data_IF_923840691564
#
_entry.id   IF_923840691564
#
_cell.length_a   1.000
_cell.length_b   1.000
_cell.length_c   1.000
_cell.angle_alpha   90.00
_cell.angle_beta   90.00
_cell.angle_gamma   90.00
#
_symmetry.space_group_name_H-M   'P 1'
#
loop_
_entity.id
_entity.type
_entity.pdbx_description
1 polymer ?
#
# COMPACT_ATOMS: atom_id res chain seq x y z
N UNK A 1 24.81 0.62 11.85
CA UNK A 1 24.33 2.47 12.26
C UNK A 1 22.58 1.97 11.89
N UNK A 2 22.71 2.13 10.26
CA UNK A 2 21.16 2.28 9.59
C UNK A 2 20.46 1.36 9.43
N UNK A 3 20.42 0.40 9.31
CA UNK A 3 19.87 -1.01 9.45
C UNK A 3 18.82 -1.04 10.98
N UNK A 4 19.21 -0.57 12.21
CA UNK A 4 19.56 -0.14 13.64
C UNK A 4 18.17 0.67 13.53
N UNK A 5 17.79 1.81 12.82
CA UNK A 5 17.19 2.54 12.62
C UNK A 5 15.63 2.16 12.46
N UNK A 6 15.27 1.19 11.42
CA UNK A 6 14.49 0.15 10.87
C UNK A 6 13.37 -0.37 12.55
N UNK A 7 14.30 -0.81 13.33
CA UNK A 7 14.30 -1.76 14.41
C UNK A 7 13.49 -0.56 15.52
N UNK A 8 13.87 0.86 15.49
CA UNK A 8 13.34 2.13 16.34
C UNK A 8 12.22 2.66 15.67
N UNK A 9 11.61 2.68 13.91
CA UNK A 9 10.97 3.00 13.41
C UNK A 9 9.83 2.10 13.85
N UNK A 10 9.91 1.01 13.79
CA UNK A 10 8.76 -0.14 14.03
C UNK A 10 7.91 -0.01 15.30
N UNK A 11 9.29 -0.02 16.16
CA UNK A 11 8.48 -0.23 17.60
C UNK A 11 8.07 1.25 18.53
N UNK A 12 8.60 2.37 17.17
CA UNK A 12 7.80 3.89 17.77
C UNK A 12 6.31 3.72 16.75
N UNK A 13 6.35 2.74 15.80
CA UNK A 13 4.70 2.53 15.16
C UNK A 13 4.00 1.88 15.94
N UNK A 14 4.21 0.99 16.73
CA UNK A 14 3.43 -0.20 17.78
C UNK A 14 3.41 1.17 18.91
N UNK A 15 4.03 1.92 19.53
CA UNK A 15 3.68 2.59 20.70
C UNK A 15 2.82 3.80 19.97
N UNK A 16 2.65 4.32 18.51
CA UNK A 16 1.93 4.87 18.24
C UNK A 16 0.52 4.56 17.92
N UNK A 17 0.54 3.14 17.22
CA UNK A 17 -0.51 2.40 17.45
C UNK A 17 -1.27 2.03 18.71
N UNK A 18 -0.58 2.14 19.60
CA UNK A 18 -0.85 1.59 21.05
C UNK A 18 -2.11 2.62 21.44
N UNK A 19 -1.27 3.78 21.02
CA UNK A 19 -1.72 5.57 21.78
C UNK A 19 -3.12 5.53 20.86
N UNK A 20 -2.92 5.50 19.79
CA UNK A 20 -4.24 5.13 18.74
C UNK A 20 -5.54 4.61 19.46
N UNK A 21 -5.30 3.29 19.78
CA UNK A 21 -6.05 2.03 20.05
C UNK A 21 -6.82 2.93 21.53
N UNK A 22 -6.14 3.43 22.12
CA UNK A 22 -6.48 3.76 23.45
C UNK A 22 -7.83 4.80 23.49
N UNK A 23 -8.11 5.60 22.42
CA UNK A 23 -9.15 6.01 21.72
C UNK A 23 -9.77 5.88 21.47
N UNK A 24 -9.93 4.76 20.86
CA UNK A 24 -10.98 3.84 20.11
C UNK A 24 -12.00 2.64 21.22
N UNK A 25 -10.85 2.31 21.87
CA UNK A 25 -10.95 1.00 22.88
C UNK A 25 -10.51 1.40 24.10
N UNK A 26 -10.88 0.28 25.08
CA UNK A 26 -10.37 0.14 26.25
C UNK A 26 -8.89 -0.71 26.12
N UNK A 27 -8.28 0.01 27.58
CA UNK A 27 -6.29 -0.51 27.83
C UNK A 27 -6.32 -1.58 27.00
N UNK A 28 -6.83 -2.59 27.50
CA UNK A 28 -6.33 -3.85 27.29
C UNK A 28 -6.86 -4.50 25.79
N UNK A 29 -8.06 -3.67 25.61
CA UNK A 29 -8.32 -3.98 24.44
C UNK A 29 -7.26 -3.12 23.22
N UNK A 30 -6.72 -2.11 23.81
CA UNK A 30 -5.59 -1.26 22.97
C UNK A 30 -4.76 -2.22 22.81
N UNK A 31 -4.15 -2.65 23.99
CA UNK A 31 -2.76 -3.72 24.16
C UNK A 31 -3.18 -5.09 22.81
N UNK A 32 -3.91 -5.55 23.34
CA UNK A 32 -4.39 -6.65 22.27
C UNK A 32 -4.11 -6.61 20.73
N UNK A 33 -5.26 -5.42 20.35
CA UNK A 33 -4.75 -4.72 19.21
C UNK A 33 -3.81 -4.18 18.43
N UNK A 34 -2.54 -3.89 19.29
CA UNK A 34 -1.07 -3.74 19.04
C UNK A 34 -0.49 -4.78 19.59
N UNK A 35 -0.72 -5.77 19.75
CA UNK A 35 0.10 -6.92 20.09
C UNK A 35 -0.54 -7.63 18.40
N UNK A 36 -1.65 -8.00 18.13
CA UNK A 36 -1.96 -7.84 16.69
C UNK A 36 -1.27 -7.35 15.48
N UNK A 37 -1.12 -6.21 15.53
CA UNK A 37 0.14 -5.60 14.67
C UNK A 37 1.48 -5.89 14.84
N UNK A 38 1.62 -6.23 16.03
CA UNK A 38 3.44 -7.04 16.67
C UNK A 38 3.32 -8.22 16.20
N UNK A 39 2.49 -8.54 16.17
CA UNK A 39 2.65 -10.58 14.61
C UNK A 39 2.64 -10.24 13.70
N UNK A 40 3.02 -9.21 13.22
CA UNK A 40 2.82 -8.82 11.78
C UNK A 40 3.82 -9.18 11.40
N UNK A 41 5.05 -10.48 11.30
CA UNK A 41 5.81 -10.65 10.80
C UNK A 41 6.65 -10.39 9.51
N UNK A 42 5.72 -10.22 8.37
CA UNK A 42 5.86 -9.45 6.93
C UNK A 42 6.49 -7.92 7.32
N UNK A 43 6.19 -7.47 8.26
CA UNK A 43 6.62 -5.87 8.47
C UNK A 43 8.22 -5.94 8.95
N UNK A 44 8.38 -6.88 9.66
CA UNK A 44 10.16 -7.32 10.36
C UNK A 44 11.19 -7.47 9.20
N UNK A 45 10.29 -8.19 7.90
CA UNK A 45 11.61 -8.64 6.69
C UNK A 45 12.21 -7.38 6.48
N UNK A 46 11.74 -6.02 6.72
CA UNK A 46 12.45 -4.80 6.11
C UNK A 46 13.64 -4.51 7.64
N UNK A 47 13.71 -5.26 8.67
CA UNK A 47 14.75 -5.04 9.89
C UNK A 47 16.14 -5.72 9.14
N UNK A 48 16.74 -6.54 8.50
CA UNK A 48 18.18 -6.74 7.97
C UNK A 48 18.77 -5.37 7.20
N UNK A 49 17.69 -4.90 6.07
CA UNK A 49 17.80 -4.93 4.81
C UNK A 49 17.71 -2.76 4.63
N UNK A 50 17.87 -2.25 4.06
CA UNK A 50 17.36 -0.82 3.49
C UNK A 50 16.43 -0.79 2.97
N UNK A 51 15.53 -0.78 3.70
CA UNK A 51 14.43 -0.86 2.43
C UNK A 51 13.21 0.66 2.81
N UNK A 52 12.76 1.48 2.00
CA UNK A 52 11.71 2.61 2.57
C UNK A 52 10.74 2.14 3.32
N UNK A 53 10.15 0.50 3.08
CA UNK A 53 8.81 0.21 3.35
C UNK A 53 8.61 0.30 5.32
N UNK A 54 10.05 0.05 5.80
CA UNK A 54 9.64 0.07 7.18
C UNK A 54 9.48 1.70 7.89
N UNK A 55 10.21 2.78 7.07
CA UNK A 55 9.60 3.79 7.47
C UNK A 55 8.57 4.54 6.90
N UNK A 56 8.04 4.07 5.42
CA UNK A 56 6.67 3.85 5.25
C UNK A 56 5.35 3.60 6.47
N UNK A 57 5.50 2.05 6.54
CA UNK A 57 5.17 2.17 8.03
C UNK A 57 4.81 2.21 9.10
N UNK A 58 5.92 3.44 9.32
CA UNK A 58 5.66 4.07 10.22
C UNK A 58 5.43 5.58 9.84
N UNK A 59 5.50 5.96 9.04
CA UNK A 59 4.61 7.39 8.49
C UNK A 59 3.21 7.27 8.38
N UNK A 60 2.64 5.64 7.96
CA UNK A 60 1.11 5.69 7.96
C UNK A 60 0.68 5.39 8.89
N UNK A 61 1.60 4.78 10.13
CA UNK A 61 0.69 4.93 11.21
C UNK A 61 1.01 5.91 12.11
N UNK A 62 1.73 6.58 11.87
CA UNK A 62 1.96 8.35 12.30
C UNK A 62 0.74 9.04 11.91
N UNK A 63 0.62 9.05 10.36
CA UNK A 63 -0.59 9.77 9.95
C UNK A 63 -1.91 9.06 10.31
N UNK A 64 -1.85 7.80 10.61
CA UNK A 64 -3.56 7.21 11.38
C UNK A 64 -3.65 8.14 12.39
N UNK A 65 -2.67 8.50 13.65
CA UNK A 65 -2.02 8.78 14.74
C UNK A 65 -3.03 10.40 14.83
N UNK A 66 -2.85 11.06 13.72
CA UNK A 66 -2.63 12.31 13.64
C UNK A 66 -3.94 12.91 12.86
N UNK A 67 -4.21 11.98 11.85
CA UNK A 67 -5.61 12.07 10.92
C UNK A 67 -6.69 11.88 12.25
N UNK A 68 -6.70 11.28 13.32
CA UNK A 68 -7.57 10.96 14.58
C UNK A 68 -7.84 12.14 14.73
N UNK A 69 -6.38 12.98 15.55
CA UNK A 69 -6.08 14.42 16.22
C UNK A 69 -7.23 14.92 15.46
N UNK A 70 -6.92 15.47 14.26
CA UNK A 70 -7.28 15.89 13.18
C UNK A 70 -8.80 16.28 12.79
N UNK A 71 -9.21 14.88 12.60
CA UNK A 71 -10.53 14.56 12.52
C UNK A 71 -11.59 14.59 13.38
N UNK A 72 -11.03 14.69 14.42
CA UNK A 72 -11.68 14.62 16.10
C UNK A 72 -12.22 16.09 16.67
N UNK A 73 -11.01 17.26 16.16
CA UNK A 73 -11.04 18.55 16.91
C UNK A 73 -12.24 19.18 16.48
N UNK A 74 -12.71 19.85 17.09
CA UNK A 74 -13.74 20.80 17.11
C UNK A 74 -13.02 22.36 16.88
N UNK A 75 -13.29 23.05 15.97
CA UNK A 75 -13.22 24.37 15.42
C UNK A 75 -11.53 24.64 14.54
N UNK A 76 -10.40 25.23 15.20
CA UNK A 76 -9.57 25.12 14.83
C UNK A 76 -8.00 24.28 14.91
N UNK A 77 -7.82 23.24 13.91
CA UNK A 77 -7.13 22.74 13.91
C UNK A 77 -5.38 22.84 13.31
N UNK A 78 -5.12 24.02 13.14
CA UNK A 78 -3.90 24.28 12.35
C UNK A 78 -2.47 23.68 12.47
N UNK A 79 -2.49 22.93 13.64
CA UNK A 79 -0.96 22.08 14.11
C UNK A 79 -1.33 20.99 13.49
N UNK A 80 -2.49 20.30 13.69
CA UNK A 80 -2.74 18.81 13.27
C UNK A 80 -2.69 18.78 11.63
N UNK A 81 -3.85 20.03 10.93
CA UNK A 81 -3.67 20.23 9.37
C UNK A 81 -2.29 20.00 9.29
N UNK A 82 -1.44 21.09 9.31
CA UNK A 82 -0.18 21.28 8.84
C UNK A 82 0.23 19.79 9.52
N UNK A 83 0.40 19.50 10.19
CA UNK A 83 1.51 17.73 10.20
C UNK A 83 0.58 16.73 10.03
N UNK A 84 -0.54 16.43 9.39
CA UNK A 84 -0.65 15.80 8.88
C UNK A 84 -0.46 15.96 7.44
N UNK A 85 -0.79 17.24 6.92
CA UNK A 85 -0.31 17.61 5.49
C UNK A 85 0.69 17.35 5.01
N UNK A 86 1.67 17.88 5.74
CA UNK A 86 3.32 17.46 5.68
C UNK A 86 3.83 15.97 5.98
N UNK A 87 3.05 14.97 7.21
CA UNK A 87 3.61 13.35 7.02
C UNK A 87 2.76 12.72 5.41
N UNK A 88 1.59 13.46 4.79
CA UNK A 88 1.12 12.80 3.74
C UNK A 88 2.05 13.42 2.46
N UNK A 89 2.58 14.78 2.62
CA UNK A 89 3.34 14.83 1.44
C UNK A 89 4.55 14.22 1.27
N UNK A 90 5.02 13.99 3.02
CA UNK A 90 6.31 13.56 2.50
C UNK A 90 6.42 11.88 2.64
N UNK A 91 5.57 11.15 3.02
CA UNK A 91 4.76 9.90 2.06
C UNK A 91 4.81 9.55 0.84
N UNK A 92 4.88 10.56 -0.35
CA UNK A 92 4.63 10.67 -1.40
C UNK A 92 5.98 10.81 -2.21
N UNK A 93 6.86 12.10 -1.43
CA UNK A 93 8.24 12.39 -1.96
C UNK A 93 8.80 10.74 -1.38
N UNK A 94 8.66 10.38 -0.18
CA UNK A 94 8.81 8.78 -0.01
C UNK A 94 8.75 7.50 -0.87
N UNK A 95 7.71 7.67 -1.48
CA UNK A 95 7.28 6.49 -2.37
C UNK A 95 6.53 7.20 -3.44
N UNK A 96 7.10 7.57 -4.86
CA UNK A 96 6.54 8.07 -5.72
C UNK A 96 4.84 7.67 -6.04
N UNK A 97 4.64 6.19 -5.99
CA UNK A 97 2.92 6.04 -6.17
C UNK A 97 2.10 6.64 -5.51
N UNK A 98 2.26 7.28 -4.16
CA UNK A 98 1.74 8.16 -2.91
C UNK A 98 1.73 9.56 -3.46
N UNK A 99 2.55 9.96 -4.98
CA UNK A 99 1.97 11.23 -5.27
C UNK A 99 0.81 11.28 -6.27
N UNK A 100 0.68 10.09 -6.98
CA UNK A 100 -0.37 10.13 -7.69
C UNK A 100 -1.32 9.73 -6.58
N UNK A 101 -1.54 8.75 -6.24
CA UNK A 101 -2.52 8.56 -4.93
C UNK A 101 -2.87 10.28 -4.15
N UNK A 102 -2.50 10.91 -3.91
CA UNK A 102 -2.92 12.22 -3.25
C UNK A 102 -3.25 13.40 -4.67
N UNK A 103 -2.93 13.18 -5.53
CA UNK A 103 -3.51 14.11 -6.51
C UNK A 103 -5.33 13.27 -6.82
N UNK A 104 -5.44 11.86 -6.73
CA UNK A 104 -6.60 11.07 -6.71
C UNK A 104 -7.28 11.60 -5.57
N UNK A 105 -6.84 11.58 -4.28
CA UNK A 105 -7.29 11.77 -2.89
C UNK A 105 -8.06 13.80 -2.99
N UNK A 106 -7.23 14.76 -3.37
CA UNK A 106 -8.10 15.70 -3.88
C UNK A 106 -9.08 16.09 -5.16
N UNK A 107 -8.86 14.94 -5.71
CA UNK A 107 -9.95 15.04 -6.82
C UNK A 107 -11.38 14.67 -6.15
N UNK A 108 -10.94 13.32 -5.01
CA UNK A 108 -12.04 12.73 -4.54
C UNK A 108 -13.17 13.42 -3.37
N UNK A 109 -11.64 14.23 -3.11
CA UNK A 109 -12.26 14.84 -1.07
C UNK A 109 -12.53 16.43 -1.70
N UNK A 110 -12.21 16.71 -3.01
CA UNK A 110 -12.77 18.35 -3.70
C UNK A 110 -14.17 17.51 -3.89
N UNK A 111 -14.46 16.96 -4.55
CA UNK A 111 -15.59 16.37 -5.14
C UNK A 111 -17.05 16.02 -3.94
N UNK A 112 -16.05 15.80 -3.02
CA UNK A 112 -16.86 15.18 -1.62
C UNK A 112 -17.63 16.60 -0.93
N UNK A 113 -16.59 17.61 -1.17
CA UNK A 113 -16.59 19.00 -0.50
C UNK A 113 -17.50 19.77 -0.68
N UNK A 114 -18.22 19.52 -2.15
CA UNK A 114 -19.44 20.43 -2.37
C UNK A 114 -20.36 19.75 -2.11
N UNK A 115 -20.46 18.64 -1.34
CA UNK A 115 -21.56 18.99 -0.41
C UNK A 115 -22.28 18.88 0.61
N UNK A 116 -21.25 19.99 1.10
CA UNK A 116 -21.23 21.45 2.18
C UNK A 116 -21.25 20.59 3.68
N UNK A 117 -21.21 19.06 3.89
CA UNK A 117 -20.15 18.46 4.82
C UNK A 117 -19.06 19.13 5.68
N UNK A 118 -18.91 19.69 6.82
CA UNK A 118 -17.52 19.87 7.24
C UNK A 118 -16.86 18.94 7.05
N UNK A 119 -16.63 17.73 7.22
CA UNK A 119 -15.60 16.52 7.31
C UNK A 119 -15.14 16.35 6.01
N UNK A 120 -15.75 16.10 4.85
CA UNK A 120 -15.43 16.85 3.74
C UNK A 120 -14.52 17.77 3.17
N UNK A 121 -14.82 18.95 3.43
CA UNK A 121 -13.90 20.10 3.73
C UNK A 121 -12.69 19.88 4.51
N UNK A 122 -12.57 19.66 5.84
CA UNK A 122 -11.69 19.09 6.04
C UNK A 122 -10.79 17.91 5.40
N UNK A 123 -11.30 16.88 4.84
CA UNK A 123 -10.38 16.01 4.15
C UNK A 123 -9.78 16.88 2.87
N UNK A 124 -10.22 17.74 2.18
CA UNK A 124 -10.26 18.39 0.77
C UNK A 124 -8.67 19.30 0.96
N UNK A 125 -9.02 20.41 2.67
CA UNK A 125 -7.84 20.56 2.93
C UNK A 125 -6.81 20.07 3.06
N UNK A 126 -6.56 19.03 3.72
CA UNK A 126 -5.74 17.99 4.07
C UNK A 126 -4.69 17.69 2.93
N UNK A 127 -5.62 16.85 1.70
CA UNK A 127 -5.30 16.55 0.44
C UNK A 127 -4.86 17.77 -0.42
N UNK A 128 -5.23 18.29 -0.44
CA UNK A 128 -4.30 19.55 -1.27
C UNK A 128 -3.38 19.95 -0.65
N UNK A 129 -3.25 20.44 0.56
CA UNK A 129 -1.97 20.87 1.41
C UNK A 129 -0.94 19.79 1.17
N UNK A 130 -1.27 18.79 1.33
CA UNK A 130 -0.23 17.19 1.08
C UNK A 130 0.28 17.28 -0.43
N UNK A 131 -0.38 17.85 -1.18
CA UNK A 131 -0.14 17.43 -2.68
C UNK A 131 0.52 18.82 -2.65
N UNK A 132 0.01 20.42 -2.01
CA UNK A 132 1.08 21.38 -2.17
C UNK A 132 2.75 20.91 -1.77
N UNK A 133 2.99 20.34 -0.30
CA UNK A 133 4.27 19.95 -0.14
C UNK A 133 4.92 18.96 -0.66
N UNK A 134 4.62 18.78 -1.88
CA UNK A 134 4.80 17.52 -2.99
C UNK A 134 5.43 18.45 -4.16
N UNK A 135 5.14 20.14 -4.52
CA UNK A 135 4.96 20.95 -5.52
C UNK A 135 6.48 21.13 -5.68
N UNK A 136 7.55 21.35 -4.36
CA UNK A 136 8.83 21.33 -5.08
C UNK A 136 9.59 20.47 -5.92
N UNK A 137 9.24 19.15 -5.55
CA UNK A 137 9.97 17.80 -6.16
C UNK A 137 9.52 17.89 -7.06
N UNK A 138 7.82 18.24 -7.79
CA UNK A 138 7.54 18.35 -9.12
C UNK A 138 8.31 19.08 -9.83
N UNK A 139 8.52 20.72 -9.33
CA UNK A 139 8.93 21.28 -9.75
C UNK A 139 10.58 21.13 -10.50
N UNK A 140 11.23 20.56 -9.59
CA UNK A 140 12.39 19.68 -9.64
C UNK A 140 12.50 19.28 -10.72
N UNK A 141 11.83 17.52 -10.98
CA UNK A 141 11.25 16.50 -11.98
C UNK A 141 11.04 17.33 -13.19
N UNK A 142 10.38 18.30 -13.23
CA UNK A 142 10.16 19.00 -14.39
C UNK A 142 11.43 19.89 -14.86
N UNK A 143 12.18 20.42 -14.15
CA UNK A 143 12.91 20.70 -14.39
C UNK A 143 14.23 19.89 -15.03
N UNK A 144 14.15 19.28 -14.55
CA UNK A 144 15.12 17.86 -15.68
C UNK A 144 14.29 17.08 -16.47
N UNK A 145 13.77 17.12 -16.72
CA UNK A 145 12.93 16.15 -17.17
C UNK A 145 11.56 16.48 -18.86
N UNK A 146 11.69 18.29 -18.43
CA UNK A 146 10.19 18.94 -18.80
C UNK A 146 9.08 18.16 -19.19
N UNK A 147 8.82 17.21 -18.26
CA UNK A 147 7.52 16.46 -18.03
C UNK A 147 6.63 16.81 -16.96
N UNK A 148 4.99 17.18 -16.66
CA UNK A 148 4.51 17.79 -16.03
C UNK A 148 3.94 16.81 -15.44
N UNK A 149 4.06 16.51 -13.58
CA UNK A 149 3.50 15.52 -13.06
C UNK A 149 4.61 13.57 -13.13
N UNK A 150 5.67 14.00 -14.01
CA UNK A 150 6.79 13.51 -13.68
C UNK A 150 7.54 12.92 -12.35
N UNK A 151 6.25 11.54 -11.55
CA UNK A 151 7.04 11.45 -10.35
C UNK A 151 8.54 10.61 -10.14
N UNK A 152 8.28 9.59 -11.16
CA UNK A 152 9.82 8.50 -11.27
C UNK A 152 9.50 8.14 -12.87
N UNK A 153 10.57 7.44 -13.32
CA UNK A 153 11.20 6.67 -14.72
C UNK A 153 11.06 5.18 -13.86
N UNK A 154 10.22 4.50 -12.98
CA UNK A 154 10.23 3.00 -13.22
C UNK A 154 8.69 2.62 -13.82
N UNK A 155 8.52 3.49 -13.44
CA UNK A 155 6.60 3.44 -13.91
C UNK A 155 6.48 2.16 -15.75
N UNK A 156 7.73 2.72 -16.41
CA UNK A 156 7.43 1.81 -17.65
C UNK A 156 8.41 0.22 -17.38
N UNK A 157 9.34 -0.18 -16.63
CA UNK A 157 9.85 -1.08 -16.58
C UNK A 157 8.55 -1.71 -16.24
N UNK A 158 8.06 -1.74 -14.77
CA UNK A 158 7.34 -2.40 -14.20
C UNK A 158 5.72 -2.74 -14.76
N UNK A 159 5.72 -1.77 -15.89
CA UNK A 159 4.39 -1.94 -16.67
C UNK A 159 4.92 -3.10 -17.60
N UNK A 160 6.04 -2.71 -18.47
CA UNK A 160 6.62 -4.04 -18.99
C UNK A 160 6.79 -5.67 -18.82
N UNK A 161 7.12 -5.49 -17.73
CA UNK A 161 7.33 -6.67 -16.96
C UNK A 161 6.15 -7.19 -16.59
N UNK A 162 4.85 -6.86 -16.10
CA UNK A 162 3.52 -6.94 -16.04
C UNK A 162 3.16 -7.44 -17.49
N UNK A 163 3.33 -6.52 -18.55
CA UNK A 163 2.79 -6.75 -19.46
C UNK A 163 3.70 -8.43 -20.61
N UNK A 164 4.39 -8.75 -19.72
CA UNK A 164 5.46 -9.83 -20.63
C UNK A 164 4.21 -11.03 -21.20
N UNK A 165 4.66 -11.29 -22.58
CA UNK A 165 3.75 -11.89 -23.50
C UNK A 165 4.48 -13.65 -23.03
N UNK A 166 5.69 -13.98 -22.30
CA UNK A 166 6.68 -14.96 -22.08
C UNK A 166 5.57 -16.20 -21.01
N UNK A 167 5.38 -17.03 -21.63
CA UNK A 167 4.04 -18.15 -21.26
C UNK A 167 4.35 -18.62 -19.40
N UNK A 168 5.25 -18.76 -19.12
CA UNK A 168 6.21 -18.96 -17.94
C UNK A 168 5.97 -18.08 -16.95
N UNK A 169 5.85 -16.24 -17.06
CA UNK A 169 5.96 -15.51 -16.37
C UNK A 169 4.64 -15.32 -16.26
N UNK A 170 4.42 -14.48 -14.87
CA UNK A 170 3.28 -14.20 -14.05
C UNK A 170 2.97 -12.62 -14.01
N UNK A 171 3.94 -12.10 -14.60
CA UNK A 171 4.02 -10.64 -14.41
C UNK A 171 4.41 -9.55 -13.05
N UNK A 172 5.57 -10.28 -12.56
CA UNK A 172 6.99 -9.95 -11.62
C UNK A 172 7.57 -9.68 -12.41
N UNK A 173 8.38 -8.35 -11.49
CA UNK A 173 9.29 -7.64 -12.08
C UNK A 173 10.82 -8.24 -12.25
N UNK A 174 11.18 -8.01 -13.35
CA UNK A 174 13.06 -8.27 -13.10
C UNK A 174 13.72 -7.26 -13.47
N UNK A 175 15.04 -7.50 -12.84
CA UNK A 175 16.20 -6.39 -13.35
C UNK A 175 16.52 -6.61 -14.38
N UNK A 176 17.32 -5.73 -15.15
CA UNK A 176 17.79 -5.34 -16.47
C UNK A 176 18.88 -6.75 -16.96
N UNK A 177 19.43 -7.06 -15.81
CA UNK A 177 20.57 -8.14 -15.89
C UNK A 177 19.93 -9.12 -16.17
N UNK A 178 18.54 -9.69 -16.26
CA UNK A 178 17.92 -10.66 -16.38
C UNK A 178 18.07 -12.01 -15.32
N UNK A 179 18.94 -11.69 -14.61
CA UNK A 179 18.77 -12.42 -13.48
C UNK A 179 17.25 -12.55 -13.19
N UNK A 180 17.07 -14.20 -12.60
CA UNK A 180 15.85 -14.04 -11.83
C UNK A 180 15.40 -14.04 -10.04
N UNK A 181 14.60 -13.44 -9.94
CA UNK A 181 14.49 -12.96 -8.29
C UNK A 181 14.44 -14.17 -7.80
N UNK A 182 15.85 -13.69 -6.38
CA UNK A 182 16.02 -14.58 -5.56
C UNK A 182 14.93 -15.18 -4.62
N UNK A 183 14.24 -16.54 -3.88
CA UNK A 183 13.74 -16.59 -3.07
C UNK A 183 14.36 -17.73 -2.23
N UNK A 184 13.83 -17.83 -1.32
CA UNK A 184 14.17 -18.33 0.37
C UNK A 184 14.37 -20.30 -0.05
N UNK A 185 12.71 -20.51 -1.26
CA UNK A 185 12.72 -21.65 -1.40
C UNK A 185 13.75 -22.13 -2.80
N UNK A 186 14.57 -21.23 -3.47
CA UNK A 186 15.38 -21.24 -4.35
C UNK A 186 14.34 -21.14 -5.62
N UNK A 187 15.32 -20.99 -7.17
CA UNK A 187 14.44 -20.44 -8.00
C UNK A 187 14.41 -21.84 -9.01
N UNK A 188 13.67 -21.75 -9.86
CA UNK A 188 13.43 -23.11 -11.03
C UNK A 188 14.83 -23.21 -12.19
N UNK A 189 15.50 -24.44 -12.06
CA UNK A 189 16.48 -24.47 -13.27
C UNK A 189 16.02 -23.74 -14.92
N UNK A 190 16.92 -23.57 -15.15
CA UNK A 190 16.70 -22.54 -16.37
C UNK A 190 16.02 -21.32 -16.70
N UNK A 191 15.82 -20.81 -15.67
CA UNK A 191 15.08 -19.45 -15.17
C UNK A 191 15.74 -18.26 -16.21
N UNK A 192 17.42 -18.11 -15.93
CA UNK A 192 18.23 -17.23 -16.39
C UNK A 192 17.89 -17.06 -17.91
N UNK A 193 18.24 -18.62 -18.25
CA UNK A 193 18.03 -18.68 -20.09
C UNK A 193 16.69 -18.19 -20.05
N UNK A 194 15.52 -18.98 -19.87
CA UNK A 194 14.19 -18.49 -20.11
C UNK A 194 14.41 -16.68 -20.26
N UNK A 195 14.75 -15.89 -19.24
CA UNK A 195 14.64 -14.89 -19.50
C UNK A 195 15.33 -13.85 -20.20
N UNK A 196 16.74 -14.60 -20.67
CA UNK A 196 17.62 -14.30 -21.96
C UNK A 196 16.88 -14.42 -22.89
N UNK A 197 16.42 -16.09 -23.21
CA UNK A 197 15.62 -16.27 -24.58
C UNK A 197 14.75 -14.99 -24.34
N UNK A 198 13.68 -14.41 -23.62
CA UNK A 198 12.36 -13.56 -24.06
C UNK A 198 12.64 -12.13 -24.08
N UNK A 199 13.93 -12.28 -23.35
CA UNK A 199 14.16 -10.37 -23.11
C UNK A 199 15.65 -9.83 -23.43
N UNK A 200 16.45 -10.86 -24.01
CA UNK A 200 17.52 -9.93 -24.17
C UNK A 200 17.67 -9.00 -25.38
N UNK A 201 17.11 -9.09 -26.18
CA UNK A 201 16.49 -8.05 -27.49
C UNK A 201 16.48 -7.37 -27.10
N UNK A 202 15.33 -6.68 -26.14
CA UNK A 202 14.37 -5.48 -25.59
C UNK A 202 15.30 -5.09 -24.47
N UNK A 203 16.24 -5.62 -23.66
CA UNK A 203 17.13 -5.10 -22.60
C UNK A 203 18.42 -4.59 -23.42
N UNK A 204 19.11 -4.94 -24.58
CA UNK A 204 20.05 -4.86 -25.43
C UNK A 204 19.86 -3.06 -25.63
N UNK A 205 18.54 -3.16 -26.03
CA UNK A 205 17.93 -1.73 -26.49
C UNK A 205 17.93 -0.84 -25.46
N UNK A 206 17.02 -1.08 -24.54
CA UNK A 206 16.97 -0.45 -23.56
C UNK A 206 18.11 -0.29 -22.49
N UNK A 207 19.50 -0.80 -22.31
CA UNK A 207 20.63 -0.29 -21.92
C UNK A 207 21.12 1.17 -22.73
N UNK A 208 20.70 1.10 -23.62
CA UNK A 208 21.65 2.49 -24.55
C UNK A 208 20.61 3.70 -24.13
N UNK A 209 19.75 3.48 -23.90
CA UNK A 209 18.97 4.43 -23.12
C UNK A 209 19.13 4.77 -21.52
N UNK A 210 18.76 5.92 -20.92
CA UNK A 210 18.68 6.45 -19.46
C UNK A 210 17.15 7.32 -19.68
N UNK A 211 17.16 7.98 -18.45
CA UNK A 211 16.20 8.43 -17.61
C UNK A 211 14.83 8.45 -18.33
N UNK A 212 14.28 9.24 -18.53
CA UNK A 212 13.46 9.46 -19.71
C UNK A 212 12.77 8.82 -20.49
N UNK A 213 13.56 8.99 -21.53
CA UNK A 213 13.91 8.37 -23.13
C UNK A 213 13.70 6.40 -22.68
N UNK A 214 14.49 6.05 -22.13
CA UNK A 214 13.96 4.82 -21.27
C UNK A 214 12.94 4.04 -20.80
N UNK A 215 12.35 5.16 -19.98
CA UNK A 215 11.17 4.89 -19.58
C UNK A 215 10.07 4.87 -20.51
N UNK A 216 9.48 5.43 -21.70
CA UNK A 216 9.37 5.61 -22.66
C UNK A 216 9.38 4.95 -23.27
N UNK A 217 10.82 4.27 -23.87
CA UNK A 217 10.53 2.92 -24.44
C UNK A 217 10.26 1.69 -23.89
N UNK A 218 9.90 1.83 -22.61
CA UNK A 218 9.50 0.27 -21.83
C UNK A 218 7.85 0.35 -21.64
N UNK A 219 7.29 2.02 -22.27
CA UNK A 219 6.24 1.67 -21.92
C UNK A 219 5.73 1.66 -23.00
N UNK A 220 5.89 1.72 -24.11
CA UNK A 220 5.91 1.36 -25.36
C UNK A 220 5.83 0.50 -26.20
N UNK A 221 7.01 -0.87 -25.69
CA UNK A 221 6.94 -2.32 -25.97
C UNK A 221 6.10 -2.81 -24.69
N UNK A 222 5.60 -2.13 -23.52
CA UNK A 222 4.46 -3.01 -23.18
C UNK A 222 3.28 -2.38 -23.78
N UNK A 223 3.37 -1.51 -24.31
CA UNK A 223 1.49 -0.92 -25.04
C UNK A 223 1.59 -2.33 -25.78
N UNK A 224 2.64 -2.57 -26.54
CA UNK A 224 2.57 -3.42 -27.90
C UNK A 224 1.83 -4.67 -27.24
N UNK A 225 2.94 -5.41 -26.30
CA UNK A 225 2.90 -6.39 -25.78
C UNK A 225 1.30 -6.82 -25.19
N UNK A 226 0.29 -5.70 -24.53
CA UNK A 226 -1.22 -5.46 -24.14
C UNK A 226 -1.95 -5.28 -25.37
N UNK A 227 -1.15 -4.97 -26.51
CA UNK A 227 -2.44 -4.87 -27.33
C UNK A 227 -1.99 -6.04 -28.59
N UNK A 228 -0.84 -6.84 -28.38
CA UNK A 228 -0.66 -8.09 -29.32
C UNK A 228 -1.20 -9.13 -28.40
N UNK A 229 -1.04 -9.11 -27.12
CA UNK A 229 -1.32 -10.20 -25.90
C UNK A 229 -2.65 -10.11 -24.91
N UNK A 230 -3.15 -9.63 -25.30
CA UNK A 230 -4.39 -9.19 -23.85
C UNK A 230 -4.86 -10.49 -22.80
N UNK A 231 -5.59 -11.04 -23.70
CA UNK A 231 -5.43 -12.46 -22.42
C UNK A 231 -4.55 -12.87 -21.62
N UNK A 232 -2.91 -12.76 -22.20
CA UNK A 232 -2.01 -12.84 -21.01
C UNK A 232 -1.97 -11.53 -20.37
N UNK A 233 -2.19 -10.32 -21.23
CA UNK A 233 -1.71 -9.63 -20.40
C UNK A 233 -2.82 -9.48 -18.78
N UNK A 234 -4.16 -10.11 -19.08
CA UNK A 234 -5.20 -10.30 -17.71
C UNK A 234 -4.68 -11.43 -17.23
N UNK A 235 -4.62 -12.56 -17.44
CA UNK A 235 -3.74 -13.57 -16.75
C UNK A 235 -2.25 -13.08 -15.92
N UNK A 236 -1.69 -11.84 -16.34
CA UNK A 236 -0.48 -11.41 -15.34
C UNK A 236 -1.18 -10.36 -14.56
N UNK A 237 -1.88 -9.69 -14.79
CA UNK A 237 -2.63 -8.40 -13.88
C UNK A 237 -3.65 -9.69 -12.65
N UNK A 238 -3.99 -10.20 -13.36
CA UNK A 238 -4.68 -11.13 -11.94
C UNK A 238 -3.89 -12.01 -10.96
N UNK A 239 -2.70 -12.61 -11.67
CA UNK A 239 -1.76 -12.93 -11.18
C UNK A 239 -0.87 -12.21 -10.29
N UNK A 240 -0.63 -10.89 -10.88
CA UNK A 240 -0.09 -9.68 -9.99
C UNK A 240 -1.01 -9.13 -8.93
N UNK A 241 -2.05 -9.34 -8.78
CA UNK A 241 -3.36 -9.09 -7.76
C UNK A 241 -3.84 -10.01 -6.91
N UNK A 242 -3.65 -11.49 -7.11
CA UNK A 242 -3.11 -12.62 -6.44
C UNK A 242 -1.43 -12.41 -5.40
N UNK A 243 -0.85 -12.06 -6.30
CA UNK A 243 0.88 -11.68 -5.29
C UNK A 243 0.83 -10.76 -4.29
N UNK A 244 0.04 -9.75 -4.83
CA UNK A 244 -0.31 -8.74 -3.64
C UNK A 244 -1.09 -8.98 -2.17
N UNK A 245 -1.98 -9.67 -2.73
CA UNK A 245 -2.97 -10.32 -1.30
C UNK A 245 -2.58 -11.63 -0.72
N UNK A 246 -1.72 -12.71 -1.33
CA UNK A 246 -1.16 -14.12 -1.17
C UNK A 246 0.04 -14.13 -1.01
N UNK A 247 0.70 -13.15 -1.75
CA UNK A 247 2.49 -13.79 -2.57
C UNK A 247 2.50 -14.86 -3.59
N UNK A 248 1.93 -15.36 -3.98
CA UNK A 248 2.15 -16.17 -5.14
C UNK A 248 0.55 -15.85 -6.52
N UNK A 249 1.14 -15.62 -7.92
CA UNK A 249 2.08 -16.57 -8.07
C UNK A 249 3.23 -16.00 -8.58
N UNK A 250 4.48 -16.38 -8.38
CA UNK A 250 5.89 -15.52 -8.98
C UNK A 250 6.49 -16.74 -10.06
N UNK A 251 7.00 -15.96 -10.71
CA UNK A 251 7.57 -16.24 -12.15
C UNK A 251 8.92 -17.06 -11.55
N UNK A 252 9.25 -18.45 -12.22
CA UNK A 252 10.82 -18.85 -11.96
C UNK A 252 10.89 -18.93 -10.43
N UNK A 253 10.40 -19.11 -9.31
CA UNK A 253 10.17 -19.42 -8.15
C UNK A 253 10.08 -20.67 -7.81
N UNK A 254 10.58 -21.54 -6.97
CA UNK A 254 10.08 -22.49 -6.70
C UNK A 254 9.06 -22.92 -5.41
N UNK A 255 8.13 -23.49 -5.22
CA UNK A 255 7.17 -23.81 -4.49
C UNK A 255 7.45 -24.51 -3.36
N UNK A 256 7.84 -23.66 -1.66
CA UNK A 256 8.08 -24.24 -0.81
C UNK A 256 7.38 -23.59 0.65
N UNK A 257 8.34 -24.04 1.65
CA UNK A 257 7.34 -23.47 2.54
C UNK A 257 7.75 -22.30 3.02
N UNK A 258 8.69 -21.92 2.59
CA UNK A 258 9.11 -19.65 2.82
C UNK A 258 8.17 -18.92 2.29
N UNK A 259 7.31 -19.04 1.15
CA UNK A 259 6.18 -19.10 0.38
C UNK A 259 4.66 -19.27 0.92
N UNK A 260 4.60 -20.19 1.67
CA UNK A 260 3.72 -20.54 2.11
C UNK A 260 3.88 -19.50 3.78
N UNK A 261 4.72 -19.51 4.43
CA UNK A 261 5.08 -19.03 5.50
C UNK A 261 5.05 -17.31 5.47
N UNK A 262 5.14 -16.86 4.02
CA UNK A 262 4.87 -15.46 3.99
C UNK A 262 3.66 -14.97 3.92
N UNK A 263 2.38 -16.24 2.61
CA UNK A 263 1.19 -15.38 2.57
C UNK A 263 0.30 -16.35 3.99
N UNK A 264 0.46 -16.68 5.03
CA UNK A 264 0.13 -16.69 6.14
C UNK A 264 -0.42 -15.81 7.04
N UNK A 265 0.34 -14.53 7.18
CA UNK A 265 -0.18 -13.16 7.77
C UNK A 265 -1.18 -12.71 6.74
N UNK A 266 -1.31 -12.75 5.50
CA UNK A 266 -2.54 -12.09 4.41
C UNK A 266 -3.68 -13.30 5.09
N UNK A 267 -3.23 -14.16 4.61
CA UNK A 267 -4.41 -15.16 4.66
C UNK A 267 -5.17 -14.96 6.08
N UNK A 268 -4.76 -14.49 7.32
CA UNK A 268 -5.28 -14.67 8.81
C UNK A 268 -5.94 -13.35 8.63
N UNK A 269 -5.42 -12.23 7.87
CA UNK A 269 -5.74 -10.62 7.57
C UNK A 269 -6.90 -11.14 7.25
N UNK A 270 -6.87 -11.44 6.01
CA UNK A 270 -8.10 -11.41 5.09
C UNK A 270 -9.44 -12.42 5.24
N UNK A 271 -8.96 -13.13 5.78
CA UNK A 271 -9.71 -14.15 6.39
C UNK A 271 -10.76 -13.79 7.68
N UNK A 272 -10.25 -12.79 8.54
CA UNK A 272 -11.02 -12.58 9.36
C UNK A 272 -11.34 -10.98 8.98
N UNK A 273 -10.83 -10.11 7.94
CA UNK A 273 -11.39 -8.96 7.56
C UNK A 273 -12.39 -9.30 6.85
N UNK A 274 -12.48 -9.88 6.10
CA UNK A 274 -13.98 -10.33 5.23
C UNK A 274 -15.08 -10.79 6.41
N UNK A 275 -15.12 -11.40 7.14
CA UNK A 275 -16.50 -11.43 8.03
C UNK A 275 -16.76 -10.58 8.82
N UNK A 276 -15.83 -9.72 9.33
CA UNK A 276 -15.68 -8.54 10.32
C UNK A 276 -16.35 -7.94 9.47
N UNK A 277 -16.26 -7.23 8.49
CA UNK A 277 -16.98 -6.11 7.54
C UNK A 277 -18.16 -6.66 7.10
N UNK A 278 -18.29 -7.92 6.69
CA UNK A 278 -19.76 -8.61 6.47
C UNK A 278 -20.82 -8.44 7.88
N UNK A 279 -20.14 -8.45 9.00
CA UNK A 279 -21.11 -8.47 10.19
C UNK A 279 -21.15 -7.12 10.46
N UNK A 280 -20.10 -6.32 10.42
CA UNK A 280 -20.17 -5.07 10.69
C UNK A 280 -21.41 -4.45 9.44
N UNK A 281 -21.35 -4.59 8.97
CA UNK A 281 -22.43 -4.11 7.38
C UNK A 281 -23.97 -4.28 7.90
N UNK A 282 -24.15 -5.77 8.69
CA UNK A 282 -25.32 -5.98 9.35
C UNK A 282 -25.65 -5.30 10.18
N UNK A 283 -24.74 -5.31 11.38
CA UNK A 283 -24.75 -4.48 12.09
C UNK A 283 -25.02 -3.14 12.58
N UNK A 284 -25.01 -2.40 11.38
CA UNK A 284 -25.18 -0.92 10.85
C UNK A 284 -24.07 0.24 11.75
N UNK A 285 -22.46 -1.17 11.73
CA UNK A 285 -21.59 -0.55 12.32
C UNK A 285 -20.94 0.72 11.74
N UNK A 286 -20.88 1.79 12.07
CA UNK A 286 -20.26 3.38 11.25
C UNK A 286 -18.56 3.34 11.38
N UNK A 287 -17.98 3.28 10.84
CA UNK A 287 -16.86 3.87 10.67
C UNK A 287 -16.53 5.32 11.20
N UNK A 288 -15.60 5.55 12.10
CA UNK A 288 -15.20 7.08 12.52
C UNK A 288 -14.42 7.55 11.02
N UNK A 289 -14.93 9.11 10.82
CA UNK A 289 -14.04 9.80 9.69
C UNK A 289 -13.06 9.71 9.05
N UNK A 290 -11.91 9.82 10.45
CA UNK A 290 -10.52 9.28 9.91
C UNK A 290 -10.09 8.00 9.30
N UNK A 291 -10.81 6.71 9.96
CA UNK A 291 -10.65 5.99 9.41
C UNK A 291 -11.00 5.56 7.57
N UNK A 292 -12.15 6.43 7.79
CA UNK A 292 -12.72 5.91 6.39
C UNK A 292 -11.85 6.91 5.48
N UNK A 293 -11.65 8.06 5.64
CA UNK A 293 -10.69 8.94 4.85
C UNK A 293 -9.27 7.76 4.68
N UNK A 294 -8.58 7.16 5.84
CA UNK A 294 -7.52 6.19 5.18
C UNK A 294 -7.84 5.36 4.51
N UNK A 295 -8.97 4.26 4.70
CA UNK A 295 -9.53 3.10 4.03
C UNK A 295 -9.62 3.72 2.62
N UNK A 296 -10.16 4.76 2.36
CA UNK A 296 -10.13 5.16 0.98
C UNK A 296 -8.81 5.28 0.11
N UNK A 297 -7.63 6.11 0.91
CA UNK A 297 -6.32 6.14 0.37
C UNK A 297 -5.66 4.55 0.48
N UNK A 298 -6.10 3.62 1.28
CA UNK A 298 -5.89 2.56 1.14
C UNK A 298 -6.27 1.80 -0.31
N UNK A 299 -7.68 2.02 -0.52
CA UNK A 299 -7.97 1.09 -1.52
C UNK A 299 -8.03 1.95 -2.96
N UNK A 300 -7.33 3.47 -2.71
CA UNK A 300 -6.79 4.06 -4.32
C UNK A 300 -5.31 3.16 -4.16
N UNK A 301 -4.81 3.15 -3.23
CA UNK A 301 -3.49 2.27 -3.46
C UNK A 301 -3.04 1.14 -3.39
N UNK A 302 -3.96 0.22 -3.30
CA UNK A 302 -4.64 -0.81 -3.94
C UNK A 302 -4.56 -0.95 -5.36
N UNK A 303 -5.32 -0.29 -5.93
CA UNK A 303 -5.90 -0.43 -7.12
C UNK A 303 -5.17 -0.03 -7.96
N UNK A 304 -4.37 1.29 -7.40
CA UNK A 304 -3.13 1.34 -8.23
C UNK A 304 -1.53 0.55 -8.21
N UNK A 305 -1.56 0.17 -7.44
CA UNK A 305 -1.04 -0.47 -6.79
C UNK A 305 -0.93 -2.38 -7.97
N UNK A 306 -2.20 -2.67 -8.31
CA UNK A 306 -2.45 -3.46 -9.10
C UNK A 306 -2.15 -3.55 -10.99
N UNK A 307 -2.03 -2.15 -11.29
CA UNK A 307 -2.26 -1.36 -12.74
C UNK A 307 -0.26 -1.45 -12.73
N UNK A 308 0.51 -1.88 -12.01
CA UNK A 308 2.34 -1.97 -12.13
C UNK A 308 2.45 -3.86 -11.44
N UNK A 309 3.46 -4.31 -11.83
CA UNK A 309 4.06 -4.94 -10.94
C UNK A 309 3.87 -5.17 -9.33
N UNK A 310 3.07 -5.75 -8.81
CA UNK A 310 2.78 -5.82 -7.08
C UNK A 310 3.61 -7.12 -6.27
N UNK A 311 3.93 -6.53 -5.61
CA UNK A 311 4.45 -7.37 -4.00
C UNK A 311 3.79 -7.52 -3.38
N UNK A 312 4.14 -8.79 -2.52
CA UNK A 312 3.30 -8.82 -1.16
C UNK A 312 3.95 -7.36 -0.41
N UNK A 313 4.86 -6.80 -0.34
CA UNK A 313 5.49 -5.68 0.65
C UNK A 313 4.86 -4.14 0.03
N UNK A 314 4.11 -3.86 -1.32
CA UNK A 314 3.29 -2.83 -1.00
C UNK A 314 2.44 -3.39 0.09
N UNK A 315 1.63 -4.45 0.01
CA UNK A 315 0.27 -4.92 1.60
C UNK A 315 0.91 -4.21 2.54
N UNK A 316 2.09 -5.16 3.41
CA UNK A 316 2.53 -4.43 4.36
C UNK A 316 2.55 -2.91 4.88
N UNK A 317 3.06 -2.26 4.06
CA UNK A 317 3.07 -0.80 4.31
C UNK A 317 1.47 -0.13 4.63
N UNK A 318 0.67 -0.51 4.30
CA UNK A 318 -0.78 0.08 4.68
C UNK A 318 -1.28 -0.96 5.87
N UNK A 319 -0.62 -1.54 6.31
CA UNK A 319 -1.62 -2.95 7.44
C UNK A 319 -1.66 -2.19 8.45
N UNK A 320 -1.18 -1.32 8.60
CA UNK A 320 -1.52 -0.07 10.32
C UNK A 320 -3.21 0.23 10.30
N UNK A 321 -3.60 0.15 8.70
CA UNK A 321 -4.90 1.40 8.78
C UNK A 321 -5.90 -0.21 8.38
N UNK A 322 -5.33 -1.41 7.93
CA UNK A 322 -6.48 -2.10 8.01
C UNK A 322 -6.62 -2.92 9.62
N UNK A 323 -5.26 -3.00 9.91
CA UNK A 323 -5.37 -3.58 11.13
C UNK A 323 -6.15 -2.72 12.63
N UNK A 324 -5.91 -1.40 12.23
CA UNK A 324 -6.68 -0.37 12.94
C UNK A 324 -8.17 -0.57 12.96
N UNK A 325 -8.58 -0.76 11.30
CA UNK A 325 -10.87 -0.91 11.35
C UNK A 325 -10.14 -2.08 11.79
N UNK A 326 -9.90 -3.32 11.90
CA UNK A 326 -10.34 -4.91 11.86
C UNK A 326 -10.40 -4.58 13.85
N UNK A 327 -9.65 -4.20 14.24
CA UNK A 327 -9.74 -4.13 15.90
C UNK A 327 -10.96 -3.24 15.98
N UNK A 328 -11.09 -1.89 15.64
CA UNK A 328 -12.29 -1.35 15.80
C UNK A 328 -13.55 -2.10 15.19
N UNK A 329 -13.53 -2.65 14.26
CA UNK A 329 -14.67 -3.70 14.23
C UNK A 329 -14.95 -4.70 14.70
N UNK A 330 -13.91 -5.44 15.55
CA UNK A 330 -13.89 -6.14 15.97
C UNK A 330 -15.04 -5.97 17.61
N UNK A 331 -14.20 -4.96 17.96
CA UNK A 331 -14.66 -4.42 19.65
C UNK A 331 -16.06 -3.76 19.38
N UNK A 332 -15.91 -3.17 18.51
CA UNK A 332 -17.51 -2.41 18.10
C UNK A 332 -18.66 -3.07 17.88
N UNK A 333 -18.74 -4.53 17.07
CA UNK A 333 -18.99 -5.54 16.87
C UNK A 333 -19.48 -6.32 18.09
N UNK A 334 -18.70 -6.66 19.43
CA UNK A 334 -18.82 -7.14 20.53
C UNK A 334 -19.61 -6.74 21.69
N UNK A 335 -19.40 -5.04 21.02
CA UNK A 335 -19.95 -4.35 22.48
C UNK A 335 -21.68 -4.54 22.35
N UNK A 336 -22.24 -3.90 20.46
CA UNK A 336 -23.55 -3.92 20.25
C UNK A 336 -24.12 -5.52 20.55
N UNK A 337 -23.41 -6.48 20.45
CA UNK A 337 -23.78 -7.72 21.11
C UNK A 337 -24.27 -8.31 22.52
N UNK A 338 -23.42 -7.47 23.61
CA UNK A 338 -23.76 -7.42 24.68
C UNK A 338 -25.17 -6.38 25.07
N UNK A 339 -25.26 -5.32 24.91
CA UNK A 339 -25.86 -4.54 25.00
C UNK A 339 -27.74 -5.12 24.30
N UNK A 340 -27.33 -5.96 23.05
CA UNK A 340 -29.22 -6.35 23.16
C UNK A 340 -29.58 -8.22 23.48
N UNK A 341 -28.08 -8.22 24.70
CA UNK A 341 -28.77 -9.23 25.26
C UNK A 341 -29.21 -9.38 26.67
N UNK A 342 -29.14 -7.59 27.02
CA UNK A 342 -29.54 -7.36 28.54
C UNK A 342 -30.70 -7.07 28.28
N UNK A 343 -31.22 -6.55 27.28
CA UNK A 343 -32.56 -5.74 26.88
C UNK A 343 -33.82 -7.35 26.83
N UNK A 344 -33.59 -8.62 27.00
CA UNK A 344 -33.75 -9.55 26.77
C UNK A 344 -34.18 -10.47 28.40
N UNK A 345 -33.72 -9.81 29.29
CA UNK A 345 -34.07 -10.49 30.71
C UNK A 345 -34.54 -9.92 31.80
N UNK A 346 -35.84 -9.17 31.08
CA UNK A 346 -36.80 -8.29 32.03
C UNK A 346 -38.08 -9.37 31.84
N UNK A 347 -38.13 -10.50 32.24
CA UNK A 347 -39.45 -11.61 32.30
C UNK A 347 -39.56 -12.06 33.63
#
# INVERSE_FOLDING_TARGET
AMRLLNAVLLYASLLMFYQLLTKLVNNTRALAGTIFLGCYWLAFKGLPVLMTETFVFFLITAILLVAEKYFRSEGSATKYLLLLGFLLGYLCITKFLFGYLILTMVLITGIQSLRGKALYRKAFRVSLLAFLFTIPYLFYTWSLTGRVFYWSNAGGSNLYWMSSPAEKEWGDWFNEDLEPNGSVDGVVTGAAESLQKDHRKDMDELKQLTGVAKDELFKQKAIENIRNHPGKFLRNWLANTSRLLFNFPYSYRKLGPGLLFNMLPHLIALGLAIPLVIRARKQGVKLPFFLRYMLLLVLIYFAASTLLSALIRMFYVVFPVIACTMVYLWFRISSLGAEGKDDGNIG
#
